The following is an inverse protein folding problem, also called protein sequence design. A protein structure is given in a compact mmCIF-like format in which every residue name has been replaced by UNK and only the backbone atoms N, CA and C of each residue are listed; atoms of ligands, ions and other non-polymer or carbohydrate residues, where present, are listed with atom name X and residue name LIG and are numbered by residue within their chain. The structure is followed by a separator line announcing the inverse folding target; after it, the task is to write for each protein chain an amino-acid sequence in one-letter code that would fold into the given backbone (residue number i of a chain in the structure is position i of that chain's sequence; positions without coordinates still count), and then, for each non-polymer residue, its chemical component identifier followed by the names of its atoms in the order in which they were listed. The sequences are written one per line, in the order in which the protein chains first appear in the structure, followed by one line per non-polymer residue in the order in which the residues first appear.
data_IF_873604539062
#
_entry.id   IF_873604539062
#
_cell.length_a   1.000
_cell.length_b   1.000
_cell.length_c   1.000
_cell.angle_alpha   90.00
_cell.angle_beta   90.00
_cell.angle_gamma   90.00
#
_symmetry.space_group_name_H-M   'P 1'
#
loop_
_entity.id
_entity.type
_entity.pdbx_description
1 polymer ?
#
# COMPACT_ATOMS: atom_id res chain seq x y z
N UNK A 1 -2.73 17.37 14.88
CA UNK A 1 -1.30 16.31 14.00
C UNK A 1 -0.59 15.84 14.64
N UNK A 2 -0.32 14.50 14.59
CA UNK A 2 1.01 14.41 14.62
C UNK A 2 1.83 13.68 13.57
N UNK A 3 3.30 14.55 14.09
CA UNK A 3 3.99 14.12 13.02
C UNK A 3 4.97 13.72 13.94
N UNK A 4 5.40 12.52 13.28
CA UNK A 4 6.48 11.50 13.59
C UNK A 4 8.23 11.38 12.62
N UNK A 5 9.00 12.00 13.28
CA UNK A 5 9.90 12.25 11.93
C UNK A 5 11.12 11.62 13.54
N UNK A 6 11.44 10.39 12.39
CA UNK A 6 13.05 9.94 13.25
C UNK A 6 13.98 10.40 12.68
N UNK A 7 14.42 11.08 12.55
CA UNK A 7 15.57 11.79 12.00
C UNK A 7 16.91 11.19 12.55
N UNK A 8 16.47 10.93 13.84
CA UNK A 8 18.10 10.05 14.55
C UNK A 8 18.14 8.95 13.77
N UNK A 9 17.64 8.32 13.76
CA UNK A 9 17.59 7.17 13.43
C UNK A 9 18.53 6.64 12.47
N UNK A 10 18.85 7.18 11.60
CA UNK A 10 18.60 6.83 10.33
C UNK A 10 19.93 5.83 10.75
N UNK A 11 20.57 5.58 11.05
CA UNK A 11 21.57 5.05 11.14
C UNK A 11 21.79 3.69 10.95
N UNK A 12 20.71 3.07 11.12
CA UNK A 12 20.72 2.22 11.12
C UNK A 12 20.34 1.74 9.40
N UNK A 13 19.83 2.33 9.13
CA UNK A 13 19.89 2.36 7.61
C UNK A 13 18.62 1.33 7.19
N UNK A 14 18.46 0.70 7.49
CA UNK A 14 17.42 -0.43 6.77
C UNK A 14 16.41 0.52 6.28
N UNK A 15 15.92 -0.02 4.92
CA UNK A 15 14.53 1.01 4.34
C UNK A 15 13.90 0.99 5.23
N UNK A 16 13.53 -0.44 6.05
CA UNK A 16 12.59 -0.22 7.26
C UNK A 16 12.34 1.19 7.76
N UNK A 17 13.39 1.80 8.42
CA UNK A 17 13.35 2.91 9.21
C UNK A 17 13.63 4.36 8.48
N UNK A 18 13.50 3.97 7.33
CA UNK A 18 13.43 5.06 6.72
C UNK A 18 12.10 5.48 5.91
N UNK A 19 10.99 4.52 5.95
CA UNK A 19 9.31 4.61 6.02
C UNK A 19 9.24 4.95 6.99
N UNK A 20 10.01 4.87 8.40
CA UNK A 20 9.02 5.29 9.39
C UNK A 20 9.30 7.18 9.73
N UNK A 21 10.85 7.09 9.28
CA UNK A 21 11.00 8.93 9.37
C UNK A 21 10.30 9.59 8.77
N UNK A 22 9.45 9.25 7.89
CA UNK A 22 8.52 10.43 7.28
C UNK A 22 6.81 9.68 7.47
N UNK A 23 6.66 9.17 8.26
CA UNK A 23 4.79 9.14 8.42
C UNK A 23 4.26 10.01 9.23
N UNK A 24 3.54 10.25 9.39
CA UNK A 24 2.60 11.03 9.95
C UNK A 24 1.22 11.00 9.87
N UNK A 25 0.23 11.10 11.24
CA UNK A 25 -1.04 10.60 11.42
C UNK A 25 -1.56 12.16 11.98
N UNK A 26 -2.98 12.47 11.93
CA UNK A 26 -3.65 13.64 12.11
C UNK A 26 -4.55 13.05 13.02
N UNK A 27 -4.55 13.03 14.98
CA UNK A 27 -5.37 12.57 15.27
C UNK A 27 -6.69 13.35 15.10
N UNK A 28 -6.77 14.69 15.15
CA UNK A 28 -7.73 15.48 15.20
C UNK A 28 -8.63 15.93 13.70
N UNK A 29 -8.20 15.08 12.57
CA UNK A 29 -8.62 14.51 11.47
C UNK A 29 -10.28 13.80 11.90
N UNK A 30 -11.34 13.89 11.23
CA UNK A 30 -12.41 12.82 11.21
C UNK A 30 -12.33 11.88 10.52
N UNK A 31 -11.23 11.77 9.74
CA UNK A 31 -10.92 10.34 8.83
C UNK A 31 -10.69 9.56 10.14
N UNK A 32 -10.41 8.16 9.83
CA UNK A 32 -10.47 7.41 10.90
C UNK A 32 -8.92 7.26 10.54
N UNK A 33 -8.49 6.68 11.63
CA UNK A 33 -6.60 6.38 12.48
C UNK A 33 -6.24 5.57 11.03
N UNK A 34 -6.97 4.00 10.80
CA UNK A 34 -6.49 3.05 10.77
C UNK A 34 -6.03 3.73 8.49
N UNK A 35 -7.31 4.42 7.97
CA UNK A 35 -7.30 4.52 6.45
C UNK A 35 -6.19 5.80 6.78
N UNK A 36 -6.03 6.87 7.80
CA UNK A 36 -4.79 7.98 7.33
C UNK A 36 -3.27 7.09 7.42
N UNK A 37 -3.12 5.86 8.51
CA UNK A 37 -2.41 4.98 8.31
C UNK A 37 -1.80 4.41 6.95
N UNK A 38 -2.90 3.71 6.59
CA UNK A 38 -3.00 3.39 5.32
C UNK A 38 -2.35 3.95 4.35
N UNK A 39 -3.17 5.37 4.02
CA UNK A 39 -2.94 6.35 3.43
C UNK A 39 -1.22 7.01 3.29
N UNK A 40 -0.59 7.25 4.40
CA UNK A 40 0.93 7.46 4.69
C UNK A 40 1.97 5.80 4.33
N UNK A 41 1.36 4.63 4.60
CA UNK A 41 2.17 3.98 3.72
C UNK A 41 1.96 3.80 2.26
N UNK A 42 0.91 3.94 2.19
CA UNK A 42 0.79 4.06 0.43
C UNK A 42 1.46 5.58 -0.12
N UNK A 43 1.44 6.43 0.59
CA UNK A 43 2.30 7.52 -0.08
C UNK A 43 3.87 6.95 0.19
N UNK A 44 4.46 6.35 1.18
CA UNK A 44 5.82 5.45 0.96
C UNK A 44 5.79 4.57 0.09
N UNK A 45 5.00 4.02 0.04
CA UNK A 45 5.65 3.08 -1.51
C UNK A 45 5.31 3.40 -2.78
N UNK A 46 4.73 5.05 -3.21
CA UNK A 46 4.81 5.41 -4.05
C UNK A 46 5.88 6.84 -4.03
N UNK A 47 6.50 7.53 -3.19
CA UNK A 47 7.44 7.68 -3.06
C UNK A 47 9.06 7.16 -3.19
N UNK A 48 8.78 5.84 -3.29
CA UNK A 48 10.31 4.76 -3.19
C UNK A 48 10.46 4.46 -2.02
N UNK A 49 10.38 5.10 -0.75
CA UNK A 49 10.44 4.91 0.44
C UNK A 49 10.49 3.55 0.91
N UNK A 50 9.45 2.37 0.18
CA UNK A 50 9.39 1.20 0.68
C UNK A 50 9.51 0.57 -0.93
N UNK A 51 10.15 0.07 -1.23
CA UNK A 51 9.91 -0.40 -2.89
C UNK A 51 9.95 -2.10 -2.67
N UNK A 52 8.97 -2.19 -3.78
CA UNK A 52 8.44 -3.74 -3.74
C UNK A 52 9.64 -5.03 -3.79
N UNK A 53 9.13 -5.80 -2.87
CA UNK A 53 10.26 -6.76 -2.40
C UNK A 53 10.86 -6.18 -0.73
N UNK A 54 10.73 -5.23 -0.57
CA UNK A 54 10.97 -4.85 0.83
C UNK A 54 10.10 -5.23 1.90
N UNK A 55 10.54 -5.53 3.41
CA UNK A 55 9.76 -5.81 4.36
C UNK A 55 9.54 -4.78 5.19
N UNK A 56 8.56 -4.51 5.34
CA UNK A 56 8.07 -2.93 6.15
C UNK A 56 8.26 -3.66 8.06
N UNK A 57 8.43 -2.21 8.62
CA UNK A 57 8.60 -2.79 10.08
C UNK A 57 7.40 -3.54 10.93
N UNK A 58 7.80 -3.92 11.59
CA UNK A 58 6.65 -4.61 12.26
C UNK A 58 5.46 -3.75 13.15
N UNK A 59 4.45 -4.93 12.45
CA UNK A 59 3.10 -3.40 13.37
C UNK A 59 3.27 -2.89 14.87
N UNK A 60 3.70 -3.32 15.91
CA UNK A 60 4.15 -2.76 17.21
C UNK A 60 5.07 -1.74 16.57
N UNK A 61 6.43 -1.72 15.53
CA UNK A 61 7.31 -0.35 15.49
C UNK A 61 6.66 0.34 14.91
N UNK A 62 5.58 0.20 14.14
CA UNK A 62 5.14 1.24 12.66
C UNK A 62 3.82 1.74 14.31
N UNK A 63 3.07 1.28 15.34
CA UNK A 63 2.56 1.16 15.91
C UNK A 63 2.60 2.27 16.69
N UNK A 64 3.89 1.81 17.38
CA UNK A 64 5.14 3.06 18.36
C UNK A 64 5.25 4.42 18.51
N UNK A 65 5.50 3.91 16.75
CA UNK A 65 5.86 5.43 15.98
C UNK A 65 5.37 6.38 15.56
N UNK A 66 4.16 6.02 15.10
CA UNK A 66 2.71 6.78 14.78
C UNK A 66 2.04 7.00 16.06
N UNK A 67 2.30 6.20 17.14
CA UNK A 67 1.50 6.51 18.19
C UNK A 67 0.06 6.29 18.50
N UNK A 68 -0.17 4.95 17.72
CA UNK A 68 -1.97 4.36 17.73
C UNK A 68 -1.81 3.30 18.04
N UNK A 69 -3.00 2.85 17.82
CA UNK A 69 -2.71 1.30 18.72
C UNK A 69 -2.30 0.48 17.74
N UNK A 70 -1.40 -0.91 18.04
CA UNK A 70 -1.03 -1.77 16.93
C UNK A 70 -2.74 -2.13 16.49
N UNK A 71 -3.39 -2.87 16.27
CA UNK A 71 -4.73 -3.09 15.82
C UNK A 71 -5.17 -2.25 14.73
N UNK A 72 -4.87 -0.61 14.96
CA UNK A 72 -5.53 0.03 13.85
C UNK A 72 -4.10 0.00 12.93
N UNK A 73 -2.86 -0.38 13.57
CA UNK A 73 -1.71 -0.58 11.98
C UNK A 73 -2.29 -1.68 11.45
N UNK A 74 -2.35 -2.80 11.88
CA UNK A 74 -3.05 -4.26 11.52
C UNK A 74 -4.11 -3.68 10.51
N UNK A 75 -5.15 -2.98 10.74
CA UNK A 75 -6.22 -3.00 9.94
C UNK A 75 -5.74 -2.13 8.98
N UNK A 76 -4.98 -1.26 9.10
CA UNK A 76 -4.09 -0.05 7.56
C UNK A 76 -3.55 -1.34 6.56
N UNK A 77 -3.02 -2.19 7.19
CA UNK A 77 -2.14 -3.24 6.53
C UNK A 77 -3.00 -4.00 5.90
N UNK A 78 -4.04 -4.70 6.22
CA UNK A 78 -4.95 -5.21 5.31
C UNK A 78 -5.74 -4.94 4.43
N UNK A 79 -6.14 -3.13 4.59
CA UNK A 79 -6.62 -2.54 3.57
C UNK A 79 -5.84 -2.46 2.61
N UNK A 80 -4.00 -2.15 2.73
CA UNK A 80 -3.45 -2.40 1.61
C UNK A 80 -2.88 -3.16 1.13
N UNK A 81 -3.52 -4.47 1.84
CA UNK A 81 -2.85 -6.17 1.12
C UNK A 81 -4.30 -5.70 -0.06
N UNK A 82 -5.23 -5.90 0.61
CA UNK A 82 -6.69 -5.76 -0.39
C UNK A 82 -6.23 -5.11 -1.70
N UNK A 83 -5.71 -3.73 -1.54
CA UNK A 83 -5.47 -3.36 -2.59
C UNK A 83 -4.20 -3.88 -3.43
N UNK A 84 -3.48 -4.82 -3.46
CA UNK A 84 -2.32 -5.46 -3.80
C UNK A 84 -1.14 -4.69 -3.98
N UNK A 85 -0.64 -3.64 -2.82
CA UNK A 85 0.03 -3.19 -2.58
C UNK A 85 1.44 -4.09 -1.69
N UNK A 86 0.60 -4.99 -0.53
CA UNK A 86 1.19 -5.86 0.31
C UNK A 86 0.93 -6.94 0.58
N UNK A 87 1.94 -8.25 0.97
CA UNK A 87 1.48 -9.78 1.19
C UNK A 87 1.92 -9.94 2.45
N UNK A 88 1.28 -10.73 3.45
CA UNK A 88 1.40 -11.08 4.07
C UNK A 88 2.36 -12.74 4.05
N UNK A 89 3.43 -12.96 4.62
CA UNK A 89 3.66 -14.34 4.27
C UNK A 89 3.88 -14.73 5.63
N UNK A 90 3.44 -15.33 6.61
CA UNK A 90 3.50 -16.42 7.59
C UNK A 90 5.36 -16.29 7.90
N UNK A 91 5.81 -15.94 8.64
CA UNK A 91 7.04 -16.04 9.37
C UNK A 91 7.81 -15.20 8.64
N UNK A 92 7.41 -14.45 7.68
CA UNK A 92 8.15 -13.19 6.82
C UNK A 92 7.79 -11.83 7.27
N UNK A 93 7.07 -11.82 7.92
CA UNK A 93 6.42 -10.46 8.07
C UNK A 93 5.72 -10.02 7.16
N UNK A 94 5.49 -8.63 6.74
CA UNK A 94 5.11 -8.31 5.87
C UNK A 94 5.49 -7.10 4.78
N UNK A 95 5.40 -7.76 3.43
CA UNK A 95 6.40 -7.08 2.19
C UNK A 95 5.39 -6.40 1.19
N UNK A 96 6.17 -5.62 0.86
CA UNK A 96 6.01 -4.52 -0.55
C UNK A 96 5.99 -5.56 -1.67
N UNK A 97 4.63 -5.47 -2.18
CA UNK A 97 4.72 -6.60 -3.38
C UNK A 97 3.56 -5.40 -4.72
N UNK A 98 3.23 -4.42 -4.58
CA UNK A 98 2.76 -3.85 -5.73
C UNK A 98 2.73 -2.16 -5.22
N UNK A 99 2.99 -1.51 -6.19
CA UNK A 99 3.02 0.07 -6.13
C UNK A 99 1.52 0.86 -6.21
N UNK A 100 1.19 2.07 -5.83
CA UNK A 100 0.06 2.14 -6.26
C UNK A 100 -0.85 2.64 -7.32
N UNK A 101 0.54 3.10 -8.20
CA UNK A 101 0.21 2.91 -9.52
C UNK A 101 -0.12 1.42 -10.17
N UNK A 102 0.67 0.29 -9.84
CA UNK A 102 -0.08 -0.38 -10.59
C UNK A 102 -1.14 -0.87 -9.94
N UNK A 103 -1.51 -0.59 -8.77
CA UNK A 103 -2.64 -0.85 -7.86
C UNK A 103 -3.77 -0.66 -8.61
N UNK A 104 -3.85 0.92 -9.12
CA UNK A 104 -4.65 2.06 -9.95
C UNK A 104 -4.89 1.40 -11.38
N UNK A 105 -3.48 0.80 -12.06
CA UNK A 105 -4.17 0.29 -13.38
C UNK A 105 -4.74 -1.59 -13.13
N UNK A 106 -4.79 -1.73 -12.43
CA UNK A 106 -5.30 -3.12 -11.52
C UNK A 106 -6.89 -2.63 -11.60
N UNK A 107 -7.05 -1.96 -11.19
CA UNK A 107 -8.32 -1.19 -10.55
C UNK A 107 -9.22 -1.10 -11.41
N UNK A 108 -8.48 -0.40 -12.81
CA UNK A 108 -9.47 -0.09 -14.37
C UNK A 108 -9.65 -1.36 -14.76
N UNK A 109 -8.40 -2.70 -14.72
CA UNK A 109 -8.37 -3.41 -15.27
C UNK A 109 -10.04 -4.00 -14.67
N UNK A 110 -10.23 -4.21 -13.52
CA UNK A 110 -11.34 -5.00 -13.35
C UNK A 110 -12.72 -4.32 -13.36
N UNK A 111 -12.39 -2.69 -13.46
CA UNK A 111 -13.49 -2.69 -13.65
C UNK A 111 -14.26 -2.15 -15.28
N UNK A 112 -13.03 -2.30 -15.83
CA UNK A 112 -13.33 -2.57 -17.41
C UNK A 112 -13.42 -4.59 -17.94
N UNK A 113 -13.20 -5.38 -17.35
CA UNK A 113 -13.44 -6.34 -17.01
C UNK A 113 -14.75 -6.84 -16.84
N UNK A 114 -15.38 -6.18 -15.60
CA UNK A 114 -17.27 -6.02 -15.34
C UNK A 114 -17.89 -5.60 -16.66
N UNK A 115 -17.59 -4.12 -17.00
CA UNK A 115 -18.52 -3.44 -17.95
C UNK A 115 -18.50 -4.21 -18.80
N UNK A 116 -17.24 -5.16 -19.26
CA UNK A 116 -16.91 -6.00 -20.92
C UNK A 116 -18.38 -6.91 -20.35
N UNK A 117 -18.78 -7.59 -19.03
CA UNK A 117 -19.55 -8.95 -19.14
C UNK A 117 -20.77 -8.03 -19.52
N UNK A 118 -20.84 -6.87 -19.07
CA UNK A 118 -22.57 -6.40 -18.69
C UNK A 118 -23.03 -5.67 -20.20
N UNK A 119 -21.29 -5.86 -20.66
CA UNK A 119 -22.48 -5.71 -22.35
C UNK A 119 -21.65 -7.06 -23.27
N UNK A 120 -21.68 -8.04 -22.79
CA UNK A 120 -21.79 -9.33 -23.77
C UNK A 120 -20.53 -9.95 -24.15
N UNK A 121 -19.46 -9.72 -23.71
CA UNK A 121 -18.21 -9.29 -24.15
C UNK A 121 -17.10 -10.37 -23.31
N UNK A 122 -17.07 -11.84 -23.26
CA UNK A 122 -15.97 -12.75 -22.91
C UNK A 122 -14.62 -12.06 -22.72
N UNK A 123 -14.11 -12.93 -21.72
CA UNK A 123 -12.30 -12.95 -21.42
C UNK A 123 -11.71 -12.75 -22.73
N UNK A 124 -11.84 -13.91 -23.37
CA UNK A 124 -11.00 -14.03 -24.24
C UNK A 124 -11.28 -12.80 -25.70
N UNK A 125 -12.67 -12.33 -25.55
CA UNK A 125 -12.63 -11.08 -27.13
C UNK A 125 -12.04 -10.03 -26.04
N UNK A 126 -12.04 -9.95 -24.92
CA UNK A 126 -11.56 -8.50 -24.27
C UNK A 126 -10.12 -8.88 -24.84
N UNK A 127 -9.14 -9.87 -24.38
CA UNK A 127 -7.74 -10.09 -24.44
C UNK A 127 -7.35 -9.30 -25.77
N UNK A 128 -8.53 -10.21 -26.75
CA UNK A 128 -7.95 -10.54 -28.48
C UNK A 128 -8.23 -8.46 -28.83
N UNK A 129 -9.00 -7.92 -27.71
CA UNK A 129 -8.76 -6.47 -28.44
C UNK A 129 -7.83 -5.73 -27.83
N UNK A 130 -7.46 -6.15 -26.66
CA UNK A 130 -5.99 -5.59 -26.17
C UNK A 130 -5.16 -5.89 -26.84
N UNK A 131 -5.16 -6.88 -27.61
CA UNK A 131 -3.47 -7.06 -28.44
C UNK A 131 -4.08 -6.45 -29.00
N UNK A 132 -4.63 -5.93 -30.05
CA UNK A 132 -4.90 -5.97 -31.25
C UNK A 132 -4.74 -4.04 -30.88
N UNK A 133 -4.80 -3.86 -29.86
CA UNK A 133 -4.08 -2.38 -29.65
C UNK A 133 -2.97 -1.73 -30.02
N UNK A 134 -1.92 -2.87 -29.43
CA UNK A 134 -0.46 -2.55 -29.82
C UNK A 134 0.54 -1.91 -28.46
N UNK A 135 -0.64 -1.87 -26.96
CA UNK A 135 0.04 -1.24 -25.83
C UNK A 135 1.32 -2.30 -25.64
N UNK A 136 2.50 -1.21 -25.29
CA UNK A 136 3.86 -1.05 -25.13
C UNK A 136 3.91 -1.26 -23.62
#
# INVERSE_FOLDING_TARGET
MVAIVFSTRLLDDTSANGIIQTMEVNRNDSLALHVQVAAEIRRAIADGEAAPGERLPPATDLADVLGVNKNTVIRALHLLRDEGLLDFTRGRGVRVVGTPQQSAVLVRIIELLAFAREQGYRRDEVVAIIESQGLR
#
